data_IF_564895144072
#
_entry.id   IF_564895144072
#
_cell.length_a   1.000
_cell.length_b   1.000
_cell.length_c   1.000
_cell.angle_alpha   90.00
_cell.angle_beta   90.00
_cell.angle_gamma   90.00
#
_symmetry.space_group_name_H-M   'P 1'
#
loop_
_entity.id
_entity.type
_entity.pdbx_description
1 polymer ?
#
# COMPACT_ATOMS: atom_id res chain seq x y z
N UNK A 1 3.50 -31.27 10.53
CA UNK A 1 3.29 -29.73 10.38
C UNK A 1 3.04 -29.64 11.44
N UNK A 2 4.39 -28.80 12.39
CA UNK A 2 4.25 -28.34 13.93
C UNK A 2 4.91 -27.27 13.62
N UNK A 3 4.65 -25.97 13.80
CA UNK A 3 5.24 -24.67 13.84
C UNK A 3 4.64 -23.21 13.20
N UNK A 4 3.69 -23.92 12.22
CA UNK A 4 3.02 -22.97 12.03
C UNK A 4 1.97 -21.75 12.79
N UNK A 5 1.97 -20.68 13.38
CA UNK A 5 0.74 -20.60 14.09
C UNK A 5 1.50 -19.96 16.04
N UNK A 6 2.27 -20.96 16.07
CA UNK A 6 2.50 -21.25 17.36
C UNK A 6 2.98 -19.18 18.15
N UNK A 7 4.14 -18.71 17.27
CA UNK A 7 4.53 -17.44 17.23
C UNK A 7 3.52 -16.06 17.55
N UNK A 8 2.53 -16.49 16.65
CA UNK A 8 1.24 -15.85 16.64
C UNK A 8 0.14 -16.08 17.82
N UNK A 9 0.03 -17.40 18.15
CA UNK A 9 -1.08 -17.40 19.64
C UNK A 9 0.21 -16.85 20.85
N UNK A 10 1.59 -17.04 20.73
CA UNK A 10 2.19 -16.32 21.76
C UNK A 10 1.86 -14.94 22.02
N UNK A 11 1.89 -14.27 20.87
CA UNK A 11 1.90 -12.91 20.79
C UNK A 11 0.75 -12.44 21.08
N UNK A 12 -1.00 -12.91 20.99
CA UNK A 12 -2.29 -12.99 21.28
C UNK A 12 -2.31 -13.44 22.84
N UNK A 13 -1.78 -14.03 22.67
CA UNK A 13 -1.90 -14.29 24.64
C UNK A 13 -1.30 -13.15 25.27
N UNK A 14 0.26 -12.93 24.91
CA UNK A 14 0.76 -11.63 25.69
C UNK A 14 0.32 -9.76 25.35
N UNK A 15 -0.77 -9.85 24.51
CA UNK A 15 -0.96 -9.01 24.12
C UNK A 15 -2.53 -8.58 24.09
N UNK A 16 -2.80 -7.56 23.71
CA UNK A 16 -4.40 -7.09 23.24
C UNK A 16 -5.11 -7.04 21.47
N UNK A 17 -5.75 -7.94 21.25
CA UNK A 17 -6.53 -7.95 19.79
C UNK A 17 -7.51 -7.14 19.89
N UNK A 18 -7.29 -5.90 18.94
CA UNK A 18 -7.83 -5.06 18.77
C UNK A 18 -9.02 -5.09 17.08
N UNK A 19 -9.77 -5.36 16.86
CA UNK A 19 -10.70 -5.58 15.49
C UNK A 19 -10.26 -3.99 14.87
N UNK A 20 -9.96 -4.46 13.71
CA UNK A 20 -9.44 -2.83 12.16
C UNK A 20 -10.36 -3.59 11.35
N UNK A 21 -10.66 -2.33 11.16
CA UNK A 21 -11.58 -1.94 9.76
C UNK A 21 -10.53 -1.29 8.80
N UNK A 22 -10.40 -2.17 7.53
CA UNK A 22 -10.03 -1.39 6.32
C UNK A 22 -10.59 -0.62 5.83
N UNK A 23 -9.96 0.72 5.12
CA UNK A 23 -10.00 1.64 4.39
C UNK A 23 -11.11 1.33 3.25
N UNK A 24 -11.86 2.25 2.57
CA UNK A 24 -12.55 2.23 1.07
C UNK A 24 -11.23 3.06 0.38
N UNK A 25 -11.08 1.97 -0.76
CA UNK A 25 -11.49 1.25 -1.63
C UNK A 25 -10.35 0.18 -0.51
N UNK A 26 -10.58 -1.08 -0.46
CA UNK A 26 -9.83 -2.06 0.49
C UNK A 26 -8.63 -3.19 -0.47
N UNK A 27 -8.21 -2.25 -1.17
CA UNK A 27 -7.29 -2.45 -1.99
C UNK A 27 -6.03 -2.63 -1.14
N UNK A 28 -4.64 -3.35 -1.68
CA UNK A 28 -3.44 -3.52 -0.59
C UNK A 28 -2.89 -1.98 -0.59
N UNK A 29 -2.94 -1.62 -2.07
CA UNK A 29 -2.39 0.02 -1.82
C UNK A 29 -3.16 0.95 -0.79
N UNK A 30 -4.01 1.12 -1.30
CA UNK A 30 -4.75 1.98 -0.15
C UNK A 30 -4.88 1.95 1.09
N UNK A 31 -4.84 0.62 1.68
CA UNK A 31 -5.00 -0.35 2.76
C UNK A 31 -3.31 -0.12 3.38
N UNK A 32 -1.83 0.05 3.02
CA UNK A 32 -1.19 -0.02 3.47
C UNK A 32 -0.64 1.40 3.12
N UNK A 33 -0.88 2.17 2.23
CA UNK A 33 -0.89 3.77 2.38
C UNK A 33 -1.12 4.26 3.35
N UNK A 34 -2.39 4.52 3.71
CA UNK A 34 -3.17 4.51 4.96
C UNK A 34 -2.34 3.75 6.24
N UNK A 35 -2.26 2.71 6.55
CA UNK A 35 -1.27 2.22 7.58
C UNK A 35 0.21 2.74 7.77
N UNK A 36 0.72 3.46 6.04
CA UNK A 36 1.87 3.90 7.05
C UNK A 36 2.35 5.42 7.38
N UNK A 37 0.80 6.18 6.63
CA UNK A 37 0.94 7.45 6.28
C UNK A 37 0.15 7.92 7.63
N UNK A 38 -0.87 6.90 7.73
CA UNK A 38 -2.05 7.97 8.99
C UNK A 38 -3.24 8.59 8.07
N UNK A 39 -2.81 8.57 7.01
CA UNK A 39 -3.82 9.32 6.30
C UNK A 39 -4.78 8.19 5.49
N UNK A 40 -6.50 9.27 5.03
CA UNK A 40 -7.33 8.11 4.23
C UNK A 40 -6.85 8.17 2.84
N UNK A 41 -7.48 7.60 1.88
CA UNK A 41 -7.07 7.35 0.45
C UNK A 41 -7.56 8.53 -0.06
N UNK A 42 -8.76 9.24 0.67
CA UNK A 42 -8.88 10.77 -0.51
C UNK A 42 -7.78 11.33 -0.15
N UNK A 43 -6.79 11.89 0.82
CA UNK A 43 -5.83 12.50 0.88
C UNK A 43 -4.54 12.05 0.07
N UNK A 44 -3.98 10.65 0.46
CA UNK A 44 -2.91 10.18 0.00
C UNK A 44 -3.10 9.61 -1.82
N UNK A 45 -3.94 9.54 -2.08
CA UNK A 45 -4.71 9.53 -3.80
C UNK A 45 -4.20 8.10 -4.65
N UNK A 46 -3.40 7.02 -3.32
CA UNK A 46 -3.24 5.50 -3.85
C UNK A 46 -4.45 5.00 -3.59
N UNK A 47 -5.14 4.34 -4.92
CA UNK A 47 -6.22 3.45 -4.54
C UNK A 47 -6.54 2.52 -5.28
N UNK A 48 -5.57 1.90 -6.30
CA UNK A 48 -5.35 0.69 -6.72
C UNK A 48 -4.23 0.36 -7.02
N UNK A 49 -3.87 -1.22 -7.52
CA UNK A 49 -2.88 -1.78 -8.33
C UNK A 49 -2.58 -1.00 -9.52
N UNK A 50 -3.56 -0.72 -10.25
CA UNK A 50 -3.66 -0.23 -11.63
C UNK A 50 -4.74 1.41 -11.06
N UNK A 51 -3.81 2.72 -11.50
CA UNK A 51 -4.28 3.66 -11.38
C UNK A 51 -3.95 4.86 -12.47
N UNK A 52 -4.88 5.82 -12.95
CA UNK A 52 -3.85 7.09 -13.71
C UNK A 52 -3.81 8.08 -12.77
N UNK A 53 -2.33 8.35 -13.07
CA UNK A 53 -1.85 9.42 -12.20
C UNK A 53 -1.84 10.56 -13.49
N UNK A 54 -2.41 11.33 -13.20
CA UNK A 54 -2.92 12.83 -13.44
C UNK A 54 -1.69 13.77 -13.76
N UNK A 55 -0.99 13.91 -12.88
CA UNK A 55 0.33 14.67 -13.36
C UNK A 55 1.26 14.27 -13.92
N UNK A 56 1.04 13.24 -13.80
CA UNK A 56 2.24 12.40 -14.92
C UNK A 56 1.31 11.76 -16.61
N UNK A 57 0.27 12.01 -16.58
CA UNK A 57 -0.39 11.59 -17.75
C UNK A 57 -0.44 9.99 -18.02
N UNK A 58 -0.22 9.12 -17.33
CA UNK A 58 0.17 7.97 -17.46
C UNK A 58 -1.02 6.47 -16.49
N UNK A 59 -0.83 5.82 -17.20
CA UNK A 59 -1.28 4.37 -16.68
C UNK A 59 -0.06 4.36 -15.95
N UNK A 60 -0.32 4.39 -14.34
CA UNK A 60 0.85 3.55 -13.69
C UNK A 60 0.21 1.94 -12.39
N UNK A 61 1.44 1.43 -12.20
CA UNK A 61 1.40 0.16 -11.58
C UNK A 61 2.05 0.46 -10.47
N UNK A 62 0.88 0.63 -9.04
CA UNK A 62 1.23 0.83 -7.84
C UNK A 62 2.60 0.18 -6.85
N UNK A 63 1.98 -0.42 -6.88
CA UNK A 63 3.22 -1.57 -6.11
C UNK A 63 4.72 -1.50 -6.91
N UNK A 64 4.97 -1.51 -8.16
CA UNK A 64 6.08 -1.24 -8.86
C UNK A 64 6.49 -0.27 -8.91
N UNK A 65 5.87 0.86 -8.38
CA UNK A 65 6.66 1.99 -8.71
C UNK A 65 6.52 2.86 -10.29
N UNK A 66 5.68 1.91 -10.90
CA UNK A 66 6.36 1.97 -12.59
C UNK A 66 5.28 2.73 -13.84
N UNK A 67 5.24 3.14 -14.94
CA UNK A 67 3.87 2.78 -15.84
C UNK A 67 3.94 1.18 -16.12
N UNK A 68 2.42 1.21 -16.71
CA UNK A 68 1.58 -0.37 -16.55
C UNK A 68 2.63 -0.75 -17.76
N UNK A 69 3.36 -0.42 -18.73
CA UNK A 69 3.61 -0.98 -20.23
C UNK A 69 5.13 -1.52 -19.81
N UNK A 70 5.49 -0.82 -18.78
CA UNK A 70 7.45 -1.33 -18.30
C UNK A 70 7.13 -2.46 -17.01
N UNK A 71 7.66 -3.34 -16.58
CA UNK A 71 8.05 -4.12 -14.75
C UNK A 71 9.31 -3.43 -14.95
N UNK A 72 9.97 -2.15 -14.82
CA UNK A 72 11.17 -1.71 -14.13
C UNK A 72 10.53 -0.96 -12.91
N UNK A 73 10.72 -1.88 -11.83
CA UNK A 73 10.81 -1.19 -10.73
C UNK A 73 10.92 0.27 -10.40
N UNK A 74 10.07 0.84 -9.67
CA UNK A 74 10.55 2.53 -8.93
C UNK A 74 10.94 3.20 -10.57
N UNK A 75 10.68 3.19 -11.35
CA UNK A 75 10.32 4.18 -12.83
C UNK A 75 9.77 5.41 -11.77
N UNK A 76 9.18 5.60 -11.23
CA UNK A 76 8.43 6.40 -11.11
C UNK A 76 9.25 7.61 -10.02
N UNK A 77 10.08 7.07 -9.37
CA UNK A 77 11.00 7.45 -7.96
C UNK A 77 11.69 8.19 -9.52
N UNK A 78 12.26 7.58 -10.22
CA UNK A 78 13.06 8.52 -11.21
C UNK A 78 12.94 9.82 -12.27
N UNK A 79 11.29 9.69 -12.07
CA UNK A 79 10.57 10.96 -12.43
C UNK A 79 10.12 11.94 -11.42
N UNK A 80 10.69 11.68 -10.32
CA UNK A 80 10.60 12.55 -9.06
C UNK A 80 8.93 12.39 -8.24
N UNK A 81 8.32 11.10 -8.39
CA UNK A 81 7.52 10.89 -7.42
C UNK A 81 8.22 10.72 -5.99
N UNK A 82 7.67 11.68 -4.75
CA UNK A 82 8.12 11.30 -3.54
C UNK A 82 7.09 10.50 -2.77
N UNK A 83 7.88 9.71 -2.48
CA UNK A 83 6.70 8.63 -1.49
C UNK A 83 6.84 9.54 -0.07
N UNK A 84 7.40 9.96 0.77
CA UNK A 84 7.72 10.73 1.98
C UNK A 84 6.64 11.86 1.98
N UNK A 85 5.90 12.24 0.25
CA UNK A 85 4.88 13.63 0.24
C UNK A 85 3.52 12.79 0.23
N UNK A 86 3.00 11.86 0.47
CA UNK A 86 1.88 11.16 0.46
C UNK A 86 1.24 10.84 1.57
#
# INVERSE_FOLDING_TARGET
VSGEGQALSALARAGRLIPLTSVFPSTTDAALVSLSTGRPPAEHGWLAYTMYLRELGIAANAILLSSVWTRKTDELLGWGLDPSTL
#
